data_IF_831072864542
#
_entry.id   IF_831072864542
#
_cell.length_a   1.000
_cell.length_b   1.000
_cell.length_c   1.000
_cell.angle_alpha   90.00
_cell.angle_beta   90.00
_cell.angle_gamma   90.00
#
_symmetry.space_group_name_H-M   'P 1'
#
loop_
_entity.id
_entity.type
_entity.pdbx_description
1 polymer ?
#
# COMPACT_ATOMS: atom_id res chain seq x y z
N UNK A 1 16.41 1.28 -27.27
CA UNK A 1 15.98 1.55 -26.00
C UNK A 1 15.37 1.07 -24.95
N UNK A 2 15.46 1.39 -23.80
CA UNK A 2 14.92 0.81 -22.60
C UNK A 2 13.89 1.20 -21.91
N UNK A 3 13.16 0.67 -21.71
CA UNK A 3 11.46 0.73 -21.04
C UNK A 3 11.95 0.52 -19.37
N UNK A 4 11.58 2.11 -18.73
CA UNK A 4 11.71 1.65 -17.92
C UNK A 4 9.94 1.77 -17.09
N UNK A 5 10.62 0.68 -16.24
CA UNK A 5 9.18 0.62 -14.86
C UNK A 5 8.59 1.70 -14.49
N UNK A 6 7.47 2.16 -14.76
CA UNK A 6 6.99 2.44 -14.14
C UNK A 6 5.69 2.02 -13.04
N UNK A 7 5.41 2.72 -11.84
CA UNK A 7 4.33 1.99 -11.22
C UNK A 7 3.87 2.94 -10.60
N UNK A 8 1.95 2.69 -10.34
CA UNK A 8 0.95 3.18 -9.87
C UNK A 8 0.29 2.57 -9.12
N UNK A 9 -0.40 3.50 -8.45
CA UNK A 9 -0.50 2.68 -6.77
C UNK A 9 -2.24 3.72 -6.40
N UNK A 10 -3.40 2.86 -6.87
CA UNK A 10 -4.47 3.01 -6.29
C UNK A 10 -4.93 2.77 -4.75
N UNK A 11 -4.58 4.11 -4.03
CA UNK A 11 -4.86 3.72 -2.48
C UNK A 11 -6.35 4.24 -2.26
N UNK A 12 -6.71 2.58 -1.83
CA UNK A 12 -8.22 2.78 -1.69
C UNK A 12 -8.63 2.72 -0.11
N UNK A 13 -9.66 3.58 0.54
CA UNK A 13 -9.88 3.00 1.74
C UNK A 13 -10.45 1.62 2.08
N UNK A 14 -10.45 0.98 1.16
CA UNK A 14 -10.37 -0.77 1.45
C UNK A 14 -9.52 -1.23 1.12
N UNK A 15 -9.17 -1.37 -0.46
CA UNK A 15 -7.37 -2.01 -0.94
C UNK A 15 -6.84 -1.15 -1.89
N UNK A 16 -5.85 -1.43 -2.02
CA UNK A 16 -4.63 -0.78 -2.55
C UNK A 16 -4.34 -1.80 -3.90
N UNK A 17 -4.20 -1.07 -4.69
CA UNK A 17 -3.53 -1.78 -5.81
C UNK A 17 -2.20 -1.41 -6.25
N UNK A 18 -1.65 -2.18 -6.65
CA UNK A 18 -0.24 -1.51 -7.20
C UNK A 18 -0.07 -2.53 -9.05
N UNK A 19 0.20 -1.52 -9.77
CA UNK A 19 -0.05 -1.80 -10.98
C UNK A 19 1.94 -1.32 -12.01
N UNK A 20 2.09 -2.24 -12.47
CA UNK A 20 3.43 -1.87 -13.03
C UNK A 20 2.93 -1.87 -14.57
N UNK A 21 4.17 -0.94 -15.30
CA UNK A 21 3.97 -0.66 -16.75
C UNK A 21 3.98 -1.94 -17.01
N UNK A 22 3.67 -2.56 -18.30
CA UNK A 22 4.04 -3.33 -19.26
C UNK A 22 3.37 -4.97 -18.48
N UNK A 23 3.12 -5.14 -17.15
CA UNK A 23 2.85 -5.89 -16.66
C UNK A 23 1.01 -6.07 -15.60
N UNK A 24 0.52 -5.28 -15.65
CA UNK A 24 -0.70 -4.89 -15.19
C UNK A 24 -0.90 -4.86 -13.80
N UNK A 25 -1.77 -5.18 -13.49
CA UNK A 25 -1.76 -5.65 -11.82
C UNK A 25 -1.07 -6.76 -11.17
N UNK A 26 0.08 -5.82 -10.52
CA UNK A 26 0.75 -6.91 -9.86
C UNK A 26 0.63 -7.13 -7.87
N UNK A 27 0.01 -6.73 -6.99
CA UNK A 27 -1.01 -6.75 -6.07
C UNK A 27 -1.69 -5.65 -5.62
N UNK A 28 -2.34 -6.41 -5.11
CA UNK A 28 -4.47 -6.12 -4.71
C UNK A 28 -4.00 -6.58 -3.16
N UNK A 29 -4.29 -5.41 -2.13
CA UNK A 29 -4.14 -6.28 -0.88
C UNK A 29 -5.01 -4.92 -0.15
N UNK A 30 -5.42 -4.97 0.85
CA UNK A 30 -6.28 -4.94 2.02
C UNK A 30 -5.53 -3.42 2.17
N UNK A 31 -6.35 -2.00 2.69
CA UNK A 31 -5.68 -0.60 2.81
C UNK A 31 -5.23 -0.79 4.48
N UNK A 32 -4.67 -1.70 4.84
CA UNK A 32 -3.88 -2.36 6.32
C UNK A 32 -2.64 -2.14 7.04
N UNK A 33 -2.38 -1.56 8.08
CA UNK A 33 -1.02 -1.78 8.40
C UNK A 33 -1.43 -2.23 10.26
N UNK A 34 -0.28 -3.52 10.85
CA UNK A 34 -0.38 -3.97 11.64
C UNK A 34 0.92 -2.98 12.31
N UNK A 35 0.86 -2.45 13.21
CA UNK A 35 2.13 -2.07 13.92
C UNK A 35 2.48 -2.19 15.84
N UNK A 36 3.83 -2.88 15.76
CA UNK A 36 4.29 -3.25 16.98
C UNK A 36 3.92 -1.74 17.93
N UNK A 37 3.25 -1.81 18.98
CA UNK A 37 3.07 -0.87 19.76
C UNK A 37 4.22 0.00 20.29
N UNK A 38 5.27 -1.33 20.90
CA UNK A 38 6.42 -0.57 21.44
C UNK A 38 7.41 -0.12 20.83
N UNK A 39 7.87 -0.45 19.22
CA UNK A 39 8.31 -0.34 18.48
C UNK A 39 8.22 0.38 17.59
N UNK A 40 6.87 0.11 17.53
CA UNK A 40 6.56 1.61 16.25
C UNK A 40 7.10 0.52 14.74
N UNK A 41 7.68 -0.44 14.46
CA UNK A 41 7.81 -1.58 13.86
C UNK A 41 6.82 -2.31 13.03
N UNK A 42 6.94 -2.23 11.52
CA UNK A 42 5.74 -2.60 11.06
C UNK A 42 5.68 -4.40 10.82
N UNK A 43 4.78 -5.01 11.67
CA UNK A 43 4.51 -6.18 12.15
C UNK A 43 3.67 -7.04 10.85
N UNK A 44 2.89 -6.51 10.29
CA UNK A 44 2.41 -6.73 8.90
C UNK A 44 1.69 -5.74 7.95
N UNK A 45 1.11 -6.08 6.68
CA UNK A 45 0.77 -5.34 6.34
C UNK A 45 -0.26 -6.38 5.37
N UNK A 46 -1.48 -5.24 4.82
CA UNK A 46 -2.25 -6.21 3.74
C UNK A 46 -3.14 -7.17 4.30
N UNK A 47 -3.04 -8.21 3.74
CA UNK A 47 -4.21 -9.20 4.23
C UNK A 47 -3.79 -9.77 5.51
N UNK A 48 -2.51 -9.90 5.73
CA UNK A 48 -1.99 -9.90 7.02
C UNK A 48 -2.31 -9.57 8.49
N UNK A 49 -2.38 -7.84 7.90
CA UNK A 49 -2.97 -6.83 8.93
C UNK A 49 -4.00 -7.01 9.13
N UNK A 50 -5.01 -7.09 7.91
CA UNK A 50 -6.23 -6.85 8.25
C UNK A 50 -6.85 -8.49 8.87
N UNK A 51 -6.32 -9.45 8.86
CA UNK A 51 -6.73 -10.54 9.54
C UNK A 51 -6.93 -10.37 11.14
N UNK A 52 -5.62 -9.12 11.42
CA UNK A 52 -5.26 -9.27 12.91
C UNK A 52 -6.55 -8.41 13.25
N UNK A 53 -7.29 -7.75 12.59
CA UNK A 53 -7.77 -6.80 13.06
C UNK A 53 -9.24 -7.30 13.44
N UNK A 54 -9.57 -6.52 14.95
CA UNK A 54 -10.27 -7.38 15.72
C UNK A 54 -9.63 -8.54 16.70
N UNK A 55 -8.24 -8.62 16.35
CA UNK A 55 -7.94 -9.91 17.32
C UNK A 55 -6.26 -9.09 17.96
N UNK A 56 -6.59 -7.81 17.65
CA UNK A 56 -5.33 -7.06 18.43
C UNK A 56 -4.74 -7.54 20.15
N UNK A 57 -3.73 -7.83 20.02
CA UNK A 57 -3.05 -7.30 21.29
C UNK A 57 -2.71 -6.41 22.04
N UNK A 58 -2.03 -6.31 23.10
CA UNK A 58 -1.55 -5.06 23.82
C UNK A 58 -0.23 -4.25 22.82
N UNK A 59 0.02 -5.55 22.32
CA UNK A 59 1.34 -5.24 21.56
C UNK A 59 1.64 -4.95 20.24
N UNK A 60 0.37 -5.20 19.35
CA UNK A 60 0.00 -4.89 18.22
C UNK A 60 -1.58 -4.23 17.64
N UNK A 61 -0.76 -3.22 17.12
CA UNK A 61 -1.96 -2.19 16.45
C UNK A 61 -2.37 -2.11 15.11
N UNK A 62 -3.51 -2.34 14.60
CA UNK A 62 -4.27 -2.31 13.26
C UNK A 62 -4.36 -0.96 13.26
N UNK A 63 -4.28 -0.41 11.94
CA UNK A 63 -4.48 0.76 11.20
C UNK A 63 -4.76 0.53 10.07
N UNK A 64 -5.99 1.64 9.30
CA UNK A 64 -6.46 1.32 8.69
C UNK A 64 -6.31 2.72 7.83
N UNK A 65 -5.41 3.42 7.30
CA UNK A 65 -4.71 4.54 7.18
C UNK A 65 -5.24 5.66 6.46
N UNK A 66 -6.96 4.80 5.51
CA UNK A 66 -7.43 5.79 4.22
C UNK A 66 -8.91 5.92 5.45
N UNK A 67 -9.51 6.98 5.17
CA UNK A 67 -10.76 6.98 5.42
C UNK A 67 -11.31 7.83 4.37
N UNK A 68 -12.68 6.97 3.82
CA UNK A 68 -13.11 7.93 2.38
C UNK A 68 -12.64 8.59 1.60
N UNK A 69 -11.59 7.73 1.09
CA UNK A 69 -10.54 7.89 0.09
C UNK A 69 -9.40 9.29 0.70
N UNK A 70 -9.27 9.33 1.76
CA UNK A 70 -8.62 10.23 2.49
C UNK A 70 -7.48 9.47 2.98
N UNK A 71 -6.04 10.14 3.11
CA UNK A 71 -5.12 9.78 3.82
C UNK A 71 -5.80 10.10 5.23
N UNK A 72 -5.80 9.70 6.56
CA UNK A 72 -6.27 9.86 7.89
C UNK A 72 -4.82 9.90 8.46
N UNK A 73 -3.72 9.18 8.41
CA UNK A 73 -2.73 8.66 8.80
C UNK A 73 -1.33 8.83 7.54
N UNK A 74 -1.08 9.60 7.29
CA UNK A 74 0.49 9.65 6.79
C UNK A 74 1.62 8.74 6.80
N UNK A 75 2.01 8.71 7.81
CA UNK A 75 2.72 7.72 8.28
C UNK A 75 2.63 6.42 8.42
N UNK A 76 1.36 5.98 8.50
CA UNK A 76 1.40 4.98 8.68
C UNK A 76 0.46 4.26 6.73
N UNK A 77 0.26 5.18 5.99
CA UNK A 77 0.51 4.98 4.83
C UNK A 77 1.20 4.84 4.13
N UNK A 78 2.02 5.83 4.57
CA UNK A 78 4.26 5.89 3.70
C UNK A 78 4.80 4.34 4.55
N UNK A 79 4.94 3.73 5.34
CA UNK A 79 4.92 2.44 5.86
C UNK A 79 4.50 1.63 5.33
N UNK A 80 3.37 1.56 4.68
CA UNK A 80 2.39 0.43 4.18
C UNK A 80 2.71 0.12 2.47
N UNK A 81 2.93 1.53 1.99
CA UNK A 81 3.00 1.49 0.47
C UNK A 81 4.47 1.56 0.58
N UNK A 82 5.50 1.62 1.59
CA UNK A 82 6.89 0.82 0.95
C UNK A 82 6.95 -0.57 1.20
N UNK A 83 6.17 -1.24 2.36
CA UNK A 83 6.21 -2.15 2.43
C UNK A 83 5.17 -3.46 1.49
N UNK A 84 4.40 -2.29 0.87
CA UNK A 84 3.72 -3.04 -0.75
C UNK A 84 4.34 -2.88 -2.23
N UNK A 85 5.58 -1.93 -2.10
CA UNK A 85 6.25 -1.41 -3.39
C UNK A 85 7.57 -2.38 -3.42
N UNK A 86 8.17 -2.65 -1.78
CA UNK A 86 8.94 -3.82 -1.80
C UNK A 86 8.60 -5.01 -2.30
N UNK A 87 7.20 -5.70 -1.90
CA UNK A 87 7.00 -7.02 -2.38
C UNK A 87 6.57 -7.00 -4.24
N UNK A 88 6.21 -5.81 -4.66
CA UNK A 88 6.10 -5.65 -6.22
C UNK A 88 7.05 -5.96 -6.74
N UNK A 89 8.06 -5.08 -6.16
CA UNK A 89 10.16 -5.00 -7.06
C UNK A 89 10.16 -6.65 -6.96
N UNK A 90 10.14 -7.18 -5.20
CA UNK A 90 11.34 -8.79 -5.13
C UNK A 90 10.36 -9.41 -5.63
N UNK A 91 9.14 -9.15 -5.69
CA UNK A 91 7.96 -10.68 -6.50
C UNK A 91 8.22 -10.36 -8.13
N UNK A 92 8.49 -8.95 -8.82
CA UNK A 92 8.62 -9.45 -10.00
C UNK A 92 10.03 -9.28 -10.64
N UNK A 93 11.22 -8.81 -9.64
CA UNK A 93 12.71 -9.00 -10.13
C UNK A 93 12.76 -7.37 -10.70
N UNK A 94 12.26 -6.21 -10.21
CA UNK A 94 11.98 -5.16 -10.32
C UNK A 94 12.97 -4.28 -9.71
N UNK A 95 14.10 -4.23 -10.52
CA UNK A 95 15.73 -3.61 -9.77
C UNK A 95 15.52 -2.27 -9.63
N UNK A 96 14.73 -1.31 -10.45
CA UNK A 96 14.66 0.15 -10.22
C UNK A 96 13.38 0.26 -11.20
N UNK A 97 12.63 1.61 -10.00
CA UNK A 97 11.30 2.27 -10.85
C UNK A 97 11.63 3.72 -11.05
N UNK A 98 11.25 3.93 -12.31
CA UNK A 98 11.56 5.38 -12.66
C UNK A 98 10.63 6.57 -12.01
N UNK A 99 9.32 5.87 -11.90
CA UNK A 99 8.35 6.69 -11.43
C UNK A 99 7.17 5.67 -10.59
N UNK A 100 7.05 6.51 -9.29
CA UNK A 100 6.08 5.89 -8.57
C UNK A 100 4.81 7.07 -8.78
N UNK A 101 3.63 6.69 -8.93
CA UNK A 101 2.43 7.47 -9.13
C UNK A 101 1.12 7.17 -8.41
N UNK A 102 0.89 7.41 -7.08
CA UNK A 102 -0.31 7.49 -6.30
C UNK A 102 -1.33 7.75 -6.26
N UNK A 103 -2.32 7.62 -6.29
CA UNK A 103 -3.72 8.27 -6.75
C UNK A 103 -4.45 7.21 -5.75
N UNK A 104 -5.20 8.49 -4.53
CA UNK A 104 -6.27 7.89 -4.00
C UNK A 104 -7.43 7.55 -4.69
N UNK A 105 -8.17 6.17 -4.46
CA UNK A 105 -8.96 5.70 -5.17
C UNK A 105 -10.53 6.10 -4.73
N UNK A 106 -11.33 6.07 -5.28
CA UNK A 106 -12.24 7.39 -5.52
C UNK A 106 -12.21 8.72 -5.73
N UNK A 107 -11.03 8.88 -6.15
CA UNK A 107 -10.95 10.38 -6.63
C UNK A 107 -11.15 10.43 -7.75
N UNK A 108 -11.86 11.41 -8.12
CA UNK A 108 -12.86 11.46 -9.14
C UNK A 108 -12.16 12.47 -10.16
N UNK A 109 -11.74 11.40 -11.50
CA UNK A 109 -11.28 12.05 -12.69
C UNK A 109 -12.30 12.97 -13.68
N UNK A 110 -12.01 14.26 -12.90
CA UNK A 110 -13.22 14.75 -13.84
C UNK A 110 -12.23 15.59 -14.97
N UNK A 111 -13.20 15.39 -16.21
CA UNK A 111 -12.18 16.07 -17.20
C UNK A 111 -12.77 16.94 -17.22
N UNK A 112 -11.36 17.90 -17.99
CA UNK A 112 -11.36 19.29 -18.28
C UNK A 112 -11.55 19.44 -19.61
#
# INVERSE_FOLDING_TARGET
MRLRAGVAVDLGTVNTLVCVAGRGLVLEEPSAIALDRDTGRVAAVGRAADALAGKETQDVEVIHPLRDGVIADLDASTAMLQAFLRRARLHRGLLRTSAVVCVPSGATWVER
#
